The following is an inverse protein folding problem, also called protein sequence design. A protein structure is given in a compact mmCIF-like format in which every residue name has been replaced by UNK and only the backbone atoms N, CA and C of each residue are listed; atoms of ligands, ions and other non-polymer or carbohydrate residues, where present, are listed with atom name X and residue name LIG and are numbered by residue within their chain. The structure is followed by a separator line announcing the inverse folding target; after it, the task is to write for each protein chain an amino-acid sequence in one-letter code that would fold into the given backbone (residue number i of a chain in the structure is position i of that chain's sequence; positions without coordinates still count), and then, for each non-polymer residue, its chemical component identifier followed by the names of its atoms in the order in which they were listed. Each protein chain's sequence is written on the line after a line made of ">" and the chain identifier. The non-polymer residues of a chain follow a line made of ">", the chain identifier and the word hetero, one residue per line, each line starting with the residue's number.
data_IF_021693778727
#
_entry.id   IF_021693778727
#
_cell.length_a   1.000
_cell.length_b   1.000
_cell.length_c   1.000
_cell.angle_alpha   90.00
_cell.angle_beta   90.00
_cell.angle_gamma   90.00
#
_symmetry.space_group_name_H-M   'P 1'
#
loop_
_entity.id
_entity.type
_entity.pdbx_description
1 polymer ?
#
# COMPACT_ATOMS: atom_id res chain seq x y z
N UNK A 1 17.71 14.69 19.85
CA UNK A 1 18.12 15.81 18.86
C UNK A 1 16.86 16.74 18.50
N UNK A 2 16.18 16.88 19.49
CA UNK A 2 15.05 17.45 18.90
C UNK A 2 15.24 19.07 18.82
N UNK A 3 16.07 19.70 19.92
CA UNK A 3 16.58 21.00 19.71
C UNK A 3 16.88 22.06 18.98
N UNK A 4 17.63 21.32 17.93
CA UNK A 4 18.52 22.36 17.15
C UNK A 4 17.55 22.26 15.65
N UNK A 5 16.52 21.39 15.14
CA UNK A 5 15.52 21.89 14.63
C UNK A 5 14.28 22.72 15.19
N UNK A 6 14.26 22.65 15.99
CA UNK A 6 13.16 23.57 16.88
C UNK A 6 13.38 24.77 16.40
N UNK A 7 14.90 24.93 16.99
CA UNK A 7 15.23 26.34 17.08
C UNK A 7 15.50 27.13 15.24
N UNK A 8 16.06 26.37 14.90
CA UNK A 8 16.07 27.01 13.32
C UNK A 8 14.48 27.02 12.80
N UNK A 9 13.91 26.16 13.07
CA UNK A 9 12.16 26.67 12.68
C UNK A 9 11.80 27.95 13.26
N UNK A 10 11.88 27.88 14.53
CA UNK A 10 11.79 29.43 15.54
C UNK A 10 12.61 30.45 14.81
N UNK A 11 13.55 30.11 14.48
CA UNK A 11 14.55 31.74 14.05
C UNK A 11 13.63 31.98 13.11
N UNK A 12 13.62 31.03 11.44
CA UNK A 12 13.58 31.41 10.43
C UNK A 12 12.21 32.22 10.62
N UNK A 13 10.80 31.37 11.58
CA UNK A 13 9.81 32.03 11.43
C UNK A 13 9.72 33.52 12.06
N UNK A 14 10.61 33.81 13.18
CA UNK A 14 10.45 34.96 13.59
C UNK A 14 10.93 35.98 12.17
N UNK A 15 12.05 35.54 11.78
CA UNK A 15 12.29 36.08 10.70
C UNK A 15 11.07 36.82 9.39
N UNK A 16 10.39 36.00 9.48
CA UNK A 16 9.38 36.19 8.92
C UNK A 16 8.31 36.98 8.92
N UNK A 17 7.86 36.63 10.50
CA UNK A 17 7.13 37.56 10.93
C UNK A 17 7.16 38.80 11.28
N UNK A 18 8.39 39.24 11.21
CA UNK A 18 9.35 40.44 11.88
C UNK A 18 8.82 41.49 10.75
N UNK A 19 8.64 40.94 9.91
CA UNK A 19 8.18 41.85 8.29
C UNK A 19 6.93 42.12 8.34
N UNK A 20 5.57 41.65 9.30
CA UNK A 20 4.56 41.14 8.81
C UNK A 20 3.61 41.97 10.23
N UNK A 21 2.73 42.43 10.48
CA UNK A 21 1.56 43.43 11.31
C UNK A 21 1.58 41.93 12.22
N UNK A 22 1.14 42.63 13.46
CA UNK A 22 1.14 41.23 14.61
C UNK A 22 -0.29 41.78 14.67
N UNK A 23 -1.30 40.95 15.21
CA UNK A 23 -2.73 40.70 15.43
C UNK A 23 -3.02 41.91 16.37
N UNK A 24 -3.28 43.30 16.26
CA UNK A 24 -4.15 44.25 17.31
C UNK A 24 -4.36 43.12 18.89
N UNK A 25 -4.57 42.38 19.13
CA UNK A 25 -4.60 41.57 20.29
C UNK A 25 -3.44 41.31 21.12
N UNK A 26 -2.37 41.00 20.59
CA UNK A 26 -1.20 41.17 21.22
C UNK A 26 -0.36 42.25 21.15
N UNK A 27 -1.14 43.91 20.97
CA UNK A 27 -0.37 45.21 21.57
C UNK A 27 0.34 45.15 23.09
N UNK A 28 0.84 45.16 23.04
CA UNK A 28 1.69 45.03 24.83
C UNK A 28 1.70 44.14 25.32
N UNK A 29 1.33 42.57 24.77
CA UNK A 29 1.18 41.60 25.35
C UNK A 29 2.85 40.38 24.87
N UNK A 30 3.87 40.62 25.37
CA UNK A 30 4.71 39.82 25.26
C UNK A 30 4.92 38.26 25.04
N UNK A 31 4.21 38.07 26.13
CA UNK A 31 3.96 36.67 26.34
C UNK A 31 2.92 35.81 25.22
N UNK A 32 1.57 36.75 25.09
CA UNK A 32 1.08 35.84 24.05
C UNK A 32 1.76 35.75 22.42
N UNK A 33 2.63 36.72 22.38
CA UNK A 33 3.17 36.28 21.12
C UNK A 33 4.34 35.36 20.85
N UNK A 34 4.74 35.31 22.37
CA UNK A 34 5.59 34.04 22.50
C UNK A 34 5.21 32.47 22.83
N UNK A 35 3.39 32.68 23.07
CA UNK A 35 2.81 31.32 22.96
C UNK A 35 2.45 31.08 21.40
N UNK A 36 1.71 32.37 20.98
CA UNK A 36 1.83 32.01 19.52
C UNK A 36 2.87 31.06 18.41
N UNK A 37 3.88 32.02 19.09
CA UNK A 37 5.21 31.14 18.31
C UNK A 37 4.98 30.04 18.75
N UNK A 38 5.46 29.57 19.58
CA UNK A 38 5.07 27.92 20.04
C UNK A 38 4.39 27.07 19.08
N UNK A 39 3.06 27.51 19.37
CA UNK A 39 1.58 27.22 18.48
C UNK A 39 2.08 26.89 17.24
N UNK A 40 2.49 27.67 16.44
CA UNK A 40 3.69 27.69 14.97
C UNK A 40 4.51 26.99 15.03
N UNK A 41 5.03 27.36 15.81
CA UNK A 41 6.38 25.82 15.35
C UNK A 41 5.74 24.43 15.69
N UNK A 42 5.10 24.69 16.57
CA UNK A 42 4.64 22.98 17.01
C UNK A 42 3.58 22.40 15.63
N UNK A 43 3.04 23.42 14.61
CA UNK A 43 2.48 23.49 13.57
C UNK A 43 3.16 22.65 12.56
N UNK A 44 3.97 23.51 12.47
CA UNK A 44 5.60 23.47 11.06
C UNK A 44 6.15 22.51 11.56
N UNK A 45 6.69 22.65 12.68
CA UNK A 45 7.28 20.54 12.68
C UNK A 45 6.69 19.62 12.53
N UNK A 46 5.87 19.33 12.60
CA UNK A 46 4.78 18.27 12.60
C UNK A 46 5.13 17.78 11.08
N UNK A 47 5.09 18.78 9.92
CA UNK A 47 5.34 18.36 8.57
C UNK A 47 6.35 19.23 7.86
N UNK A 48 7.23 19.68 8.72
CA UNK A 48 8.96 20.03 8.12
C UNK A 48 9.53 18.97 8.34
N UNK A 49 10.64 18.75 7.31
CA UNK A 49 11.40 17.70 6.93
C UNK A 49 12.85 18.06 7.88
N UNK A 50 13.06 16.55 8.21
CA UNK A 50 14.78 17.00 9.36
C UNK A 50 15.98 17.06 8.07
N UNK A 51 16.91 17.86 8.18
CA UNK A 51 18.12 18.04 7.43
C UNK A 51 18.31 18.77 6.30
N UNK A 52 19.28 18.45 5.37
CA UNK A 52 19.17 19.43 4.08
C UNK A 52 18.09 20.09 3.42
N UNK A 53 17.00 19.56 3.17
CA UNK A 53 15.82 19.44 2.69
C UNK A 53 15.12 20.41 3.64
N UNK A 54 15.36 20.72 4.45
CA UNK A 54 14.69 21.81 5.22
C UNK A 54 14.49 22.74 4.75
N UNK A 55 15.39 23.80 3.72
CA UNK A 55 15.95 25.07 2.86
C UNK A 55 14.84 25.12 2.05
N UNK A 56 14.18 23.61 0.99
CA UNK A 56 13.66 23.79 -0.09
C UNK A 56 12.63 23.65 0.43
N UNK A 57 12.53 23.13 1.45
CA UNK A 57 11.10 22.76 1.72
C UNK A 57 10.45 24.37 2.49
N UNK A 58 10.95 25.35 3.31
CA UNK A 58 10.79 26.51 4.01
C UNK A 58 10.44 27.06 3.18
N UNK A 59 11.31 27.52 1.66
CA UNK A 59 11.33 28.37 0.79
C UNK A 59 9.58 27.81 0.29
N UNK A 60 9.35 26.68 -0.04
CA UNK A 60 8.13 26.23 -0.89
C UNK A 60 7.10 27.06 0.11
N UNK A 61 6.80 26.48 1.34
CA UNK A 61 6.23 26.67 2.11
C UNK A 61 5.87 28.50 2.94
N UNK A 62 6.67 29.22 2.68
CA UNK A 62 6.86 30.65 2.49
C UNK A 62 5.85 31.06 1.18
N UNK A 63 6.50 30.57 0.43
CA UNK A 63 5.98 30.91 -1.11
C UNK A 63 4.09 30.21 -1.44
N UNK A 64 4.06 29.40 -0.80
CA UNK A 64 2.47 28.83 0.12
C UNK A 64 1.44 29.92 0.70
N UNK A 65 2.48 30.07 1.87
CA UNK A 65 1.92 31.70 2.46
C UNK A 65 2.11 32.38 1.99
N UNK A 66 2.54 32.83 0.88
CA UNK A 66 2.23 34.16 0.58
C UNK A 66 1.17 34.55 -0.57
N UNK A 67 0.86 33.40 -1.32
CA UNK A 67 -0.24 32.88 -2.02
C UNK A 67 -1.67 33.00 -1.58
N UNK A 68 -1.85 32.57 -0.07
CA UNK A 68 -3.05 31.98 0.61
C UNK A 68 -3.43 33.58 1.24
N UNK A 69 -1.94 34.26 1.18
CA UNK A 69 -2.49 35.44 2.41
C UNK A 69 -2.66 36.45 1.91
N UNK A 70 -3.74 37.10 1.50
CA UNK A 70 -4.31 38.31 1.58
C UNK A 70 -3.85 39.88 1.98
N UNK A 71 -3.69 39.39 2.79
CA UNK A 71 -2.89 40.75 3.79
C UNK A 71 -1.77 41.00 4.22
N UNK A 72 -1.11 41.40 4.97
CA UNK A 72 0.22 42.04 5.67
C UNK A 72 0.21 41.54 7.00
N UNK A 73 -0.67 40.98 7.69
CA UNK A 73 -1.02 40.88 9.08
C UNK A 73 -0.18 39.27 9.00
N UNK A 74 -0.09 38.70 10.39
CA UNK A 74 0.50 37.99 10.69
C UNK A 74 -0.56 36.49 10.23
N UNK A 75 -0.22 35.16 9.48
CA UNK A 75 -0.95 34.37 9.00
C UNK A 75 -1.40 33.81 10.27
N UNK A 76 -2.99 32.82 10.07
CA UNK A 76 -2.99 32.29 11.31
C UNK A 76 -2.37 30.91 11.44
N UNK A 77 -3.20 30.19 12.49
CA UNK A 77 -2.76 28.65 12.69
C UNK A 77 -3.52 28.10 11.28
N UNK A 78 -4.36 28.38 11.14
CA UNK A 78 -5.42 27.54 9.65
C UNK A 78 -4.59 27.95 8.69
N UNK A 79 -3.94 29.08 8.36
CA UNK A 79 -3.28 29.33 6.98
C UNK A 79 -2.20 28.59 7.35
N UNK A 80 -1.47 28.16 8.23
CA UNK A 80 0.14 27.29 8.68
C UNK A 80 -0.28 25.81 8.01
N UNK A 81 -1.47 25.18 8.59
CA UNK A 81 -1.92 24.12 8.67
C UNK A 81 -2.42 23.89 7.05
N UNK A 82 -2.99 24.93 6.45
CA UNK A 82 -3.09 24.53 4.74
C UNK A 82 -1.88 24.61 4.23
N UNK A 83 -1.19 25.56 4.13
CA UNK A 83 0.14 25.65 3.76
C UNK A 83 1.35 24.34 3.71
N UNK A 84 1.23 24.01 4.96
CA UNK A 84 2.05 22.72 5.65
C UNK A 84 1.24 21.34 4.49
N UNK A 85 0.09 21.22 4.50
CA UNK A 85 -1.21 20.31 3.71
C UNK A 85 -0.92 20.51 2.18
N UNK A 86 -0.99 21.23 1.53
CA UNK A 86 -0.40 21.73 0.41
C UNK A 86 0.74 20.85 0.01
N UNK A 87 1.68 21.25 0.79
CA UNK A 87 3.42 20.83 0.58
C UNK A 87 3.13 19.09 0.86
N UNK A 88 2.26 18.39 1.99
CA UNK A 88 2.17 17.43 2.00
C UNK A 88 1.85 16.32 1.05
N UNK A 89 0.79 17.33 0.05
CA UNK A 89 0.60 16.40 -0.95
C UNK A 89 1.28 16.43 -2.21
N UNK A 90 2.15 17.57 -2.33
CA UNK A 90 2.97 17.40 -3.69
C UNK A 90 4.16 16.35 -2.89
N UNK A 91 4.65 16.06 -1.89
CA UNK A 91 5.56 14.87 -1.27
C UNK A 91 4.88 13.65 -1.40
N UNK A 92 3.52 13.62 -1.25
CA UNK A 92 3.16 12.23 -1.61
C UNK A 92 2.89 12.07 -2.97
N UNK A 93 2.80 12.92 -3.85
CA UNK A 93 2.57 12.77 -5.49
C UNK A 93 4.16 12.71 -5.97
N UNK A 94 5.35 13.03 -5.11
CA UNK A 94 6.63 12.97 -6.06
C UNK A 94 7.42 12.17 -5.17
N UNK A 95 6.93 11.33 -4.30
CA UNK A 95 7.03 9.70 -3.63
C UNK A 95 6.98 8.24 -5.50
N UNK A 96 8.57 8.53 -5.61
CA UNK A 96 7.82 7.30 -6.82
C UNK A 96 7.51 6.17 -6.36
N UNK A 97 6.30 5.94 -7.48
CA UNK A 97 5.35 4.67 -6.90
C UNK A 97 6.15 3.37 -6.68
N UNK A 98 6.26 3.16 -5.39
CA UNK A 98 7.35 1.90 -4.72
C UNK A 98 7.57 0.92 -6.56
N UNK A 99 8.53 1.12 -6.69
CA UNK A 99 9.34 -0.16 -7.68
C UNK A 99 8.42 -1.20 -7.59
N UNK A 100 7.39 -1.23 -8.41
CA UNK A 100 6.31 -2.83 -8.30
C UNK A 100 6.94 -3.27 -9.72
N UNK A 101 7.78 -4.40 -9.95
CA UNK A 101 8.19 -5.35 -10.72
C UNK A 101 7.27 -6.28 -10.87
N UNK A 102 6.51 -6.31 -11.94
CA UNK A 102 5.31 -6.95 -12.64
C UNK A 102 5.97 -8.18 -12.77
N UNK A 103 5.72 -9.44 -11.89
CA UNK A 103 6.22 -10.98 -11.76
C UNK A 103 6.41 -11.25 -13.68
N UNK A 104 4.57 -11.20 -13.89
CA UNK A 104 4.23 -11.60 -15.00
C UNK A 104 4.87 -10.92 -16.60
N UNK A 105 5.50 -9.45 -16.41
CA UNK A 105 6.17 -8.67 -17.35
C UNK A 105 7.46 -9.03 -17.32
N UNK A 106 8.52 -9.38 -16.15
CA UNK A 106 9.29 -10.15 -16.30
C UNK A 106 9.68 -12.04 -16.93
N UNK A 107 8.21 -12.59 -16.69
CA UNK A 107 8.47 -13.46 -17.10
C UNK A 107 8.20 -13.54 -18.42
N UNK A 108 7.69 -13.10 -19.57
CA UNK A 108 7.01 -12.61 -20.24
C UNK A 108 7.95 -11.82 -21.32
N UNK A 109 8.83 -11.15 -21.05
CA UNK A 109 10.63 -10.69 -21.21
C UNK A 109 11.49 -12.12 -21.48
N UNK A 110 11.81 -12.62 -20.26
CA UNK A 110 12.66 -13.83 -20.59
C UNK A 110 11.58 -15.25 -21.16
N UNK A 111 10.52 -14.91 -21.50
CA UNK A 111 10.14 -16.39 -23.09
C UNK A 111 10.63 -15.70 -24.08
N UNK A 112 10.00 -13.63 -24.14
CA UNK A 112 10.61 -14.17 -25.67
C UNK A 112 12.64 -13.53 -25.81
N UNK A 113 13.16 -13.31 -24.67
CA UNK A 113 14.98 -13.37 -24.88
C UNK A 113 15.15 -14.76 -24.61
N UNK A 114 14.54 -15.87 -24.97
CA UNK A 114 15.37 -16.82 -24.81
C UNK A 114 15.43 -17.63 -23.09
N UNK A 115 15.36 -16.87 -22.29
CA UNK A 115 16.05 -16.84 -20.83
C UNK A 115 15.31 -17.80 -20.41
N UNK A 116 16.13 -18.52 -18.86
CA UNK A 116 15.59 -19.40 -18.24
C UNK A 116 14.72 -19.43 -16.99
N UNK A 117 13.38 -19.89 -17.09
CA UNK A 117 12.18 -19.70 -16.61
C UNK A 117 11.68 -20.54 -15.54
N UNK A 118 11.37 -20.23 -14.49
CA UNK A 118 11.26 -21.17 -13.17
C UNK A 118 9.80 -22.15 -13.76
N UNK A 119 9.70 -23.48 -13.73
CA UNK A 119 8.54 -24.57 -13.06
C UNK A 119 7.74 -23.84 -12.93
N UNK A 120 7.28 -23.17 -12.16
CA UNK A 120 6.33 -22.52 -11.57
C UNK A 120 5.62 -21.65 -12.84
N UNK A 121 6.25 -20.86 -13.56
CA UNK A 121 5.79 -20.51 -14.82
C UNK A 121 5.56 -21.35 -16.21
N UNK A 122 6.21 -22.32 -16.06
CA UNK A 122 5.67 -23.70 -17.00
C UNK A 122 4.54 -24.17 -16.54
N UNK A 123 4.09 -24.53 -15.76
CA UNK A 123 3.16 -24.92 -14.90
C UNK A 123 2.40 -24.55 -13.59
N UNK A 124 1.08 -25.01 -12.95
CA UNK A 124 0.84 -23.97 -12.09
C UNK A 124 0.30 -23.21 -12.73
N UNK A 125 -0.50 -22.41 -11.49
CA UNK A 125 -1.43 -21.12 -11.67
C UNK A 125 -0.82 -20.12 -12.45
N UNK A 126 0.85 -19.97 -12.02
CA UNK A 126 1.37 -18.58 -13.05
C UNK A 126 1.27 -19.01 -14.51
N UNK A 127 1.79 -20.17 -15.29
CA UNK A 127 1.55 -20.75 -15.95
C UNK A 127 0.38 -20.54 -16.76
N UNK A 128 -0.67 -20.07 -15.98
CA UNK A 128 -1.71 -20.23 -16.63
C UNK A 128 -2.57 -18.69 -16.95
N UNK A 129 -1.27 -17.96 -15.82
CA UNK A 129 -1.56 -16.24 -16.14
C UNK A 129 -0.65 -15.85 -16.98
N UNK A 130 -0.03 -16.52 -17.83
CA UNK A 130 1.22 -16.14 -18.93
C UNK A 130 0.73 -16.62 -19.89
N UNK A 131 0.50 -17.85 -20.16
CA UNK A 131 -0.43 -18.80 -20.85
C UNK A 131 -1.47 -17.63 -21.61
N UNK A 132 -2.33 -16.92 -20.91
CA UNK A 132 -3.02 -15.88 -21.41
C UNK A 132 -2.50 -14.28 -21.98
N UNK A 133 -0.90 -14.13 -21.77
CA UNK A 133 -0.37 -13.26 -22.45
C UNK A 133 0.67 -13.43 -23.51
N UNK A 134 1.24 -14.52 -23.58
CA UNK A 134 2.36 -15.09 -25.07
C UNK A 134 1.67 -16.10 -25.34
N UNK A 135 0.42 -16.49 -25.20
CA UNK A 135 -0.20 -17.86 -26.05
C UNK A 135 -0.04 -18.87 -25.07
N UNK A 136 0.08 -20.37 -25.83
CA UNK A 136 0.14 -21.45 -25.42
C UNK A 136 1.38 -22.09 -25.88
N UNK A 137 1.96 -21.89 -27.59
CA UNK A 137 2.83 -22.12 -27.80
C UNK A 137 3.99 -22.26 -27.24
N UNK A 138 4.69 -21.05 -27.12
CA UNK A 138 6.19 -20.76 -26.41
C UNK A 138 5.73 -21.64 -24.95
N UNK A 139 4.64 -21.91 -24.02
CA UNK A 139 5.08 -22.61 -23.40
C UNK A 139 5.23 -23.77 -23.07
N UNK A 140 4.58 -24.25 -24.49
CA UNK A 140 5.01 -25.63 -24.61
C UNK A 140 5.78 -26.15 -25.39
N UNK A 141 7.04 -25.42 -26.10
CA UNK A 141 7.99 -25.41 -26.65
C UNK A 141 9.03 -25.16 -25.49
N UNK A 142 8.67 -24.73 -24.12
CA UNK A 142 9.79 -24.33 -22.89
C UNK A 142 9.67 -25.77 -22.51
N UNK A 143 8.32 -25.98 -22.32
CA UNK A 143 8.27 -27.09 -21.28
C UNK A 143 8.88 -28.59 -21.89
N UNK A 144 8.90 -28.77 -23.38
CA UNK A 144 9.80 -29.90 -23.91
C UNK A 144 10.87 -29.47 -23.95
N UNK A 145 11.40 -28.36 -24.20
CA UNK A 145 12.89 -28.17 -23.62
C UNK A 145 13.11 -28.23 -22.10
N UNK A 146 12.66 -27.97 -20.88
CA UNK A 146 13.24 -28.30 -19.76
C UNK A 146 12.40 -30.27 -19.67
N UNK A 147 11.66 -30.68 -20.54
CA UNK A 147 11.81 -32.55 -20.28
C UNK A 147 12.70 -32.95 -21.07
N UNK A 148 13.15 -32.27 -21.74
CA UNK A 148 14.66 -33.27 -22.61
C UNK A 148 15.81 -32.86 -21.18
N UNK A 149 15.76 -31.58 -20.89
CA UNK A 149 17.26 -31.89 -19.79
C UNK A 149 16.65 -32.23 -18.55
N UNK A 150 15.53 -32.47 -17.88
CA UNK A 150 15.18 -33.19 -16.67
C UNK A 150 16.22 -34.56 -17.08
N UNK A 151 15.57 -35.64 -18.22
CA UNK A 151 15.99 -36.23 -18.98
C UNK A 151 17.08 -36.51 -18.93
N UNK A 152 17.93 -35.58 -19.34
CA UNK A 152 19.70 -35.56 -19.91
C UNK A 152 20.14 -35.91 -18.14
N UNK A 153 20.06 -35.05 -17.09
CA UNK A 153 19.99 -34.41 -15.66
C UNK A 153 20.21 -35.87 -14.47
N UNK A 154 18.81 -36.05 -14.32
CA UNK A 154 18.47 -37.40 -13.71
C UNK A 154 18.10 -38.68 -14.47
N UNK A 155 17.92 -38.52 -15.61
CA UNK A 155 17.50 -39.97 -16.43
C UNK A 155 15.68 -40.39 -16.36
N UNK A 156 15.61 -40.86 -17.23
CA UNK A 156 13.93 -40.82 -17.94
C UNK A 156 13.18 -41.39 -17.27
N UNK A 157 13.31 -42.27 -16.25
CA UNK A 157 12.70 -42.61 -15.37
C UNK A 157 11.97 -41.23 -14.00
N UNK A 158 13.64 -41.02 -13.34
CA UNK A 158 13.27 -39.82 -12.68
C UNK A 158 12.69 -38.41 -13.29
N UNK A 159 12.94 -38.15 -14.46
CA UNK A 159 12.12 -37.16 -15.07
C UNK A 159 10.85 -37.03 -15.15
N UNK A 160 10.29 -38.23 -15.94
CA UNK A 160 9.08 -38.99 -16.04
C UNK A 160 8.23 -38.19 -14.80
N UNK A 161 8.63 -39.06 -13.37
CA UNK A 161 7.91 -38.97 -12.32
C UNK A 161 7.82 -37.14 -12.11
N UNK A 162 8.79 -36.61 -12.28
CA UNK A 162 8.87 -35.13 -12.05
C UNK A 162 7.68 -34.48 -13.05
N UNK A 163 7.84 -34.84 -13.96
CA UNK A 163 6.56 -34.17 -14.99
C UNK A 163 5.50 -34.69 -14.64
N UNK A 164 5.28 -35.58 -13.93
CA UNK A 164 3.93 -35.91 -13.59
C UNK A 164 3.29 -35.33 -12.79
N UNK A 165 4.47 -35.01 -11.73
CA UNK A 165 3.91 -33.84 -10.34
C UNK A 165 3.59 -32.49 -10.74
N UNK A 166 4.62 -32.60 -11.77
CA UNK A 166 4.23 -30.73 -12.34
C UNK A 166 2.87 -30.96 -13.12
N UNK A 167 2.60 -31.91 -13.86
CA UNK A 167 1.54 -31.90 -14.67
C UNK A 167 -0.12 -31.97 -13.56
N UNK A 168 0.13 -32.68 -12.85
CA UNK A 168 -1.14 -32.63 -11.45
C UNK A 168 -0.73 -31.17 -11.36
N UNK A 169 -0.22 -30.91 -10.47
CA UNK A 169 0.02 -29.98 -9.51
C UNK A 169 -0.89 -28.41 -11.11
N UNK A 170 -0.41 -28.54 -12.06
CA UNK A 170 -1.20 -27.83 -13.64
C UNK A 170 -2.59 -28.35 -13.76
N UNK A 171 -3.02 -29.29 -13.71
CA UNK A 171 -4.34 -29.76 -13.92
C UNK A 171 -4.96 -29.08 -12.50
N UNK A 172 -4.50 -29.21 -11.10
CA UNK A 172 -5.39 -28.53 -10.16
C UNK A 172 -5.42 -27.34 -10.20
N UNK A 173 -4.32 -26.48 -11.07
CA UNK A 173 -4.56 -25.80 -10.95
C UNK A 173 -5.40 -24.91 -11.90
N UNK A 174 -5.75 -25.57 -13.07
CA UNK A 174 -7.10 -25.23 -14.19
C UNK A 174 -8.22 -25.31 -13.87
N UNK A 175 -8.34 -26.64 -12.98
CA UNK A 175 -9.95 -26.83 -12.02
C UNK A 175 -10.31 -25.93 -11.54
N UNK A 176 -9.16 -25.57 -10.27
CA UNK A 176 -9.72 -23.94 -9.58
C UNK A 176 -9.70 -22.62 -10.32
N UNK A 177 -8.77 -22.42 -11.09
CA UNK A 177 -9.36 -21.43 -12.60
C UNK A 177 -10.52 -21.92 -12.70
N UNK A 178 -11.00 -22.64 -13.40
CA UNK A 178 -12.81 -22.91 -13.79
C UNK A 178 -13.63 -23.01 -13.18
N UNK A 179 -13.12 -22.97 -11.92
CA UNK A 179 -14.50 -22.93 -10.42
C UNK A 179 -14.59 -21.57 -10.19
N UNK A 180 -13.13 -20.83 -10.34
CA UNK A 180 -12.83 -19.31 -10.20
C UNK A 180 -14.24 -18.99 -11.22
N UNK A 181 -13.70 -19.15 -12.34
CA UNK A 181 -14.61 -18.28 -13.53
C UNK A 181 -16.10 -18.84 -13.84
N UNK A 182 -16.16 -20.05 -13.00
CA UNK A 182 -17.93 -20.40 -13.15
C UNK A 182 -18.36 -19.37 -12.26
N UNK A 183 -18.13 -19.66 -10.93
CA UNK A 183 -18.90 -18.43 -10.25
C UNK A 183 -17.99 -16.96 -10.34
N UNK A 184 -17.31 -16.50 -10.91
CA UNK A 184 -17.86 -15.05 -11.43
C UNK A 184 -18.46 -14.83 -12.46
N UNK A 185 -18.87 -16.01 -12.97
CA UNK A 185 -19.83 -15.76 -14.68
C UNK A 185 -21.39 -15.76 -13.89
N UNK A 186 -20.99 -16.57 -13.28
CA UNK A 186 -22.68 -16.84 -12.77
C UNK A 186 -22.90 -16.52 -11.38
N UNK A 187 -22.96 -15.12 -11.71
CA UNK A 187 -23.46 -14.47 -10.19
C UNK A 187 -24.62 -15.58 -8.98
N UNK A 188 -23.11 -16.76 -8.41
CA UNK A 188 -23.87 -17.17 -7.41
C UNK A 188 -23.64 -16.08 -5.89
N UNK A 189 -24.49 -15.94 -5.72
CA UNK A 189 -24.70 -15.07 -4.28
C UNK A 189 -24.06 -15.92 -3.38
N UNK A 190 -23.84 -15.81 -2.48
CA UNK A 190 -23.14 -15.75 -1.32
C UNK A 190 -24.15 -15.90 -0.66
N UNK A 191 -25.30 -17.12 -0.87
CA UNK A 191 -26.42 -17.40 0.01
C UNK A 191 -25.60 -17.87 1.70
N UNK A 192 -25.59 -16.59 2.47
CA UNK A 192 -25.67 -17.09 4.15
C UNK A 192 -26.62 -17.72 4.02
N UNK A 193 -26.17 -19.18 4.50
CA UNK A 193 -26.91 -19.93 5.23
C UNK A 193 -27.17 -19.57 6.73
N UNK A 194 -28.08 -18.78 6.77
CA UNK A 194 -28.73 -18.50 8.51
C UNK A 194 -28.80 -19.98 8.97
N UNK A 195 -27.74 -19.83 10.56
CA UNK A 195 -28.02 -21.21 11.32
C UNK A 195 -29.21 -21.82 11.55
N UNK A 196 -29.28 -22.80 11.69
CA UNK A 196 -30.77 -23.14 12.14
C UNK A 196 -30.94 -22.43 13.47
N UNK A 197 -30.45 -21.71 14.26
CA UNK A 197 -30.51 -20.99 15.47
C UNK A 197 -30.96 -19.34 15.17
N UNK A 198 -30.63 -19.26 13.98
CA UNK A 198 -30.73 -17.47 13.47
C UNK A 198 -32.30 -18.01 12.70
N UNK A 199 -32.39 -19.20 11.78
CA UNK A 199 -33.85 -19.41 11.75
C UNK A 199 -35.04 -19.35 12.88
N UNK A 200 -34.83 -20.12 13.31
CA UNK A 200 -35.67 -20.78 14.58
C UNK A 200 -35.61 -19.95 15.97
N UNK A 201 -34.49 -19.36 15.95
CA UNK A 201 -34.81 -18.41 17.25
C UNK A 201 -33.06 -19.55 18.56
N UNK A 202 -33.21 -19.24 19.86
CA UNK A 202 -32.68 -20.13 20.52
C UNK A 202 -33.78 -21.05 20.82
N UNK A 203 -33.02 -22.09 20.28
CA UNK A 203 -34.03 -23.47 20.86
C UNK A 203 -34.24 -23.76 22.15
N UNK A 204 -35.25 -24.58 22.75
CA UNK A 204 -36.04 -24.92 24.02
C UNK A 204 -34.58 -25.07 24.65
N UNK A 205 -34.14 -24.77 25.66
CA UNK A 205 -32.92 -25.07 26.60
C UNK A 205 -33.56 -26.40 27.07
N UNK A 206 -32.14 -27.68 26.40
CA UNK A 206 -32.36 -28.94 26.78
C UNK A 206 -32.18 -29.04 28.58
N UNK A 207 -33.13 -29.02 29.18
CA UNK A 207 -32.74 -29.59 30.27
C UNK A 207 -33.21 -30.60 30.63
N UNK A 208 -31.97 -31.59 31.09
CA UNK A 208 -31.91 -33.19 31.04
C UNK A 208 -32.58 -33.24 32.28
N UNK A 209 -33.48 -33.93 31.68
CA UNK A 209 -34.38 -34.91 33.13
C UNK A 209 -33.46 -35.12 34.34
N UNK A 210 -33.44 -34.88 35.61
CA UNK A 210 -33.38 -35.23 36.91
C UNK A 210 -32.19 -34.67 37.94
N UNK A 211 -32.30 -33.36 37.21
CA UNK A 211 -31.88 -32.57 38.90
C UNK A 211 -32.97 -31.72 38.98
N UNK A 212 -33.77 -32.04 40.14
CA UNK A 212 -34.76 -31.43 41.45
C UNK A 212 -34.24 -30.70 41.97
N UNK A 213 -34.98 -29.25 42.33
CA UNK A 213 -34.21 -28.61 42.93
C UNK A 213 -33.70 -28.85 44.39
N UNK A 214 -32.45 -28.91 44.75
CA UNK A 214 -32.63 -28.67 46.35
C UNK A 214 -32.11 -27.30 46.89
N UNK A 215 -33.11 -27.03 47.71
CA UNK A 215 -33.14 -25.88 48.46
C UNK A 215 -31.98 -25.47 49.40
#
# INVERSE_FOLDING_TARGET
>A
MSSMHSADITRRLNDYLSRRQPPKGFAGDERRKADQIIAYVGIIRRYAPQGDRLDEWWGKMLATLAETSETWAWPTEGDFVKACKILAKDVAMREPAAFKVDPLAVAEKRIENDEPIGDNWLWGKNALLLIARVGVEPILSRRDRYASHLSQVYGNAEARRMLLDLEDRHREAVKAAEEDRYARTHHVPEVPIKSVRDLLGPGPQYVPPGIEAAE
#
